data_IF_888524658706
#
_entry.id   IF_888524658706
#
_cell.length_a   1.000
_cell.length_b   1.000
_cell.length_c   1.000
_cell.angle_alpha   90.00
_cell.angle_beta   90.00
_cell.angle_gamma   90.00
#
_symmetry.space_group_name_H-M   'P 1'
#
loop_
_entity.id
_entity.type
_entity.pdbx_description
1 polymer ?
#
# COMPACT_ATOMS: atom_id res chain seq x y z
N UNK A 1 12.11 -3.78 -30.89
CA UNK A 1 12.88 -4.74 -29.42
C UNK A 1 12.47 -4.91 -28.40
N UNK A 2 12.20 -3.70 -27.68
CA UNK A 2 11.45 -3.61 -26.49
C UNK A 2 10.14 -4.62 -26.17
N UNK A 3 9.18 -4.91 -27.09
CA UNK A 3 8.04 -5.77 -27.28
C UNK A 3 8.17 -7.23 -27.29
N UNK A 4 8.76 -7.52 -27.83
CA UNK A 4 9.88 -8.69 -28.11
C UNK A 4 10.49 -9.23 -26.85
N UNK A 5 11.17 -8.31 -26.16
CA UNK A 5 11.70 -8.85 -24.53
C UNK A 5 10.36 -8.93 -23.25
N UNK A 6 9.80 -7.80 -24.31
CA UNK A 6 8.73 -8.48 -22.90
C UNK A 6 7.76 -9.26 -23.05
N UNK A 7 7.46 -9.86 -24.63
CA UNK A 7 6.97 -11.35 -24.77
C UNK A 7 7.84 -12.40 -24.32
N UNK A 8 9.22 -12.27 -24.54
CA UNK A 8 9.93 -13.24 -23.98
C UNK A 8 9.86 -13.33 -21.91
N UNK A 9 9.99 -12.28 -21.59
CA UNK A 9 10.01 -12.15 -20.64
C UNK A 9 8.82 -12.66 -19.48
N UNK A 10 7.54 -11.88 -20.09
CA UNK A 10 6.19 -12.58 -19.55
C UNK A 10 6.15 -14.07 -19.91
N UNK A 11 6.34 -15.14 -20.51
CA UNK A 11 6.56 -16.43 -21.12
C UNK A 11 7.47 -16.88 -20.11
N UNK A 12 8.81 -16.42 -19.35
CA UNK A 12 9.26 -17.11 -18.75
C UNK A 12 8.95 -17.14 -17.28
N UNK A 13 7.91 -16.04 -16.97
CA UNK A 13 8.18 -15.56 -15.46
C UNK A 13 6.36 -16.36 -14.99
N UNK A 14 5.83 -16.70 -15.71
CA UNK A 14 4.43 -17.42 -15.29
C UNK A 14 3.20 -16.41 -14.48
N UNK A 15 2.40 -16.86 -13.35
CA UNK A 15 1.62 -15.16 -12.41
C UNK A 15 2.73 -15.20 -11.39
N UNK A 16 4.14 -15.34 -12.09
CA UNK A 16 4.72 -15.06 -10.59
C UNK A 16 5.33 -13.24 -10.81
N UNK A 17 5.19 -12.63 -11.75
CA UNK A 17 5.20 -11.35 -11.65
C UNK A 17 4.12 -10.83 -11.57
N UNK A 18 3.64 -10.03 -10.39
CA UNK A 18 2.64 -9.55 -10.19
C UNK A 18 2.75 -8.11 -10.29
N UNK A 19 1.79 -6.82 -10.47
CA UNK A 19 1.75 -5.70 -10.94
C UNK A 19 3.16 -4.62 -10.38
N UNK A 20 2.41 -5.37 -9.09
CA UNK A 20 3.80 -4.00 -8.18
C UNK A 20 4.99 -4.18 -8.75
N UNK A 21 6.13 -5.00 -8.64
CA UNK A 21 7.31 -4.77 -9.06
C UNK A 21 7.22 -4.69 -10.54
N UNK A 22 6.56 -4.58 -11.62
CA UNK A 22 6.54 -4.33 -12.79
C UNK A 22 6.75 -2.78 -12.76
N UNK A 23 5.31 -2.18 -12.01
CA UNK A 23 5.14 -0.93 -11.87
C UNK A 23 6.56 -0.35 -11.21
N UNK A 24 7.23 -0.48 -10.25
CA UNK A 24 8.73 -0.51 -9.76
C UNK A 24 9.73 -0.13 -10.71
N UNK A 25 10.01 -1.14 -11.58
CA UNK A 25 11.18 -1.40 -12.42
C UNK A 25 11.02 -0.45 -13.10
N UNK A 26 9.67 -0.25 -14.20
CA UNK A 26 8.95 0.72 -15.06
C UNK A 26 9.41 2.51 -14.30
N UNK A 27 9.35 2.38 -13.20
CA UNK A 27 9.07 4.03 -12.50
C UNK A 27 8.39 4.35 -12.49
N UNK A 28 6.67 3.53 -12.63
CA UNK A 28 5.22 4.06 -12.86
C UNK A 28 4.54 4.12 -11.71
N UNK A 29 3.47 4.87 -11.63
CA UNK A 29 2.36 4.26 -11.08
C UNK A 29 1.40 3.88 -11.45
N UNK A 30 0.26 3.42 -10.26
CA UNK A 30 -1.02 2.60 -11.01
C UNK A 30 -1.44 3.52 -11.70
N UNK A 31 -1.57 4.59 -12.30
CA UNK A 31 -2.14 5.60 -13.42
C UNK A 31 -0.89 5.24 -14.51
N UNK A 32 0.25 4.38 -14.52
CA UNK A 32 1.29 4.79 -15.68
C UNK A 32 1.74 5.91 -16.14
N UNK A 33 1.98 7.23 -14.74
CA UNK A 33 2.49 8.00 -14.84
C UNK A 33 4.13 7.74 -14.67
N UNK A 34 4.70 8.55 -15.06
CA UNK A 34 6.65 8.39 -14.32
C UNK A 34 6.48 8.62 -13.00
N UNK A 35 6.94 8.12 -11.91
CA UNK A 35 7.74 8.84 -11.21
C UNK A 35 8.67 9.59 -10.91
N UNK A 36 8.56 11.12 -10.27
CA UNK A 36 9.21 12.06 -10.41
C UNK A 36 9.91 11.39 -9.03
N UNK A 37 11.48 10.95 -9.62
CA UNK A 37 11.97 10.81 -8.34
C UNK A 37 13.69 12.09 -8.66
N UNK A 38 12.33 13.18 -7.64
CA UNK A 38 13.08 13.68 -7.02
C UNK A 38 14.44 13.61 -6.37
N UNK A 39 15.91 13.92 -6.80
CA UNK A 39 17.27 13.81 -6.36
C UNK A 39 17.13 14.72 -4.88
N UNK A 40 16.53 15.02 -4.58
CA UNK A 40 16.28 15.92 -3.21
C UNK A 40 14.66 15.54 -2.94
N UNK A 41 14.61 14.53 -1.95
CA UNK A 41 13.43 13.66 -1.48
C UNK A 41 13.14 14.46 0.67
N UNK A 42 13.47 15.63 0.25
CA UNK A 42 13.87 15.86 1.55
C UNK A 42 12.62 16.52 2.55
N UNK A 43 11.24 15.85 2.42
CA UNK A 43 10.31 16.57 3.18
C UNK A 43 9.34 15.26 3.46
N UNK A 44 8.88 15.20 2.18
CA UNK A 44 7.50 14.49 1.25
C UNK A 44 7.46 13.03 1.56
N UNK A 45 8.11 12.31 2.15
CA UNK A 45 7.88 10.69 2.28
C UNK A 45 6.98 10.20 3.97
N UNK A 46 5.78 10.14 3.02
CA UNK A 46 4.83 9.92 3.67
C UNK A 46 5.33 8.62 4.76
N UNK A 47 5.19 8.88 6.33
CA UNK A 47 6.00 8.09 7.11
C UNK A 47 4.55 6.98 7.11
N UNK A 48 4.73 5.87 6.53
CA UNK A 48 3.81 4.85 6.11
C UNK A 48 4.35 3.71 7.84
N UNK A 49 3.42 3.95 8.63
CA UNK A 49 3.20 3.24 9.91
C UNK A 49 2.40 1.96 9.48
N UNK A 50 2.76 0.69 9.34
CA UNK A 50 2.09 -0.61 9.37
C UNK A 50 2.04 -1.06 10.65
N UNK A 51 0.61 -1.22 11.67
CA UNK A 51 0.67 -1.89 12.50
C UNK A 51 -0.54 -3.07 12.61
N UNK A 52 -0.30 -4.16 13.27
CA UNK A 52 -0.95 -5.69 13.18
C UNK A 52 -1.54 -5.23 14.79
N UNK A 53 -3.12 -5.33 14.76
CA UNK A 53 -3.62 -5.43 15.60
C UNK A 53 -4.06 -6.68 16.51
N UNK A 54 -2.99 -6.83 17.75
CA UNK A 54 -3.27 -8.51 18.27
C UNK A 54 -4.59 -8.27 19.43
N UNK A 55 -5.24 -7.57 19.39
CA UNK A 55 -6.40 -6.97 20.50
C UNK A 55 -7.00 -6.24 20.02
N UNK A 56 -8.19 -5.98 20.22
CA UNK A 56 -9.84 -5.06 20.12
C UNK A 56 -9.09 -3.94 20.99
N UNK A 57 -9.41 -2.63 20.81
CA UNK A 57 -9.25 -1.55 21.43
C UNK A 57 -10.29 -0.56 21.27
N UNK A 58 -11.15 0.28 21.77
CA UNK A 58 -11.81 1.26 21.42
C UNK A 58 -11.02 2.61 22.38
N UNK A 59 -10.58 3.64 21.11
CA UNK A 59 -10.76 4.96 21.40
C UNK A 59 -11.30 5.60 22.43
N UNK A 60 -10.37 6.19 23.39
CA UNK A 60 -11.12 6.59 24.79
C UNK A 60 -10.58 7.79 24.66
N UNK A 61 -9.95 8.94 23.68
CA UNK A 61 -9.66 10.22 23.22
C UNK A 61 -10.24 10.35 21.54
N UNK A 62 -10.88 12.00 21.34
CA UNK A 62 -11.47 11.97 19.93
C UNK A 62 -9.92 12.08 18.54
N UNK A 63 -8.73 11.99 19.11
CA UNK A 63 -7.44 11.89 18.47
C UNK A 63 -6.85 10.32 18.62
N UNK A 64 -7.95 9.46 19.29
CA UNK A 64 -7.49 7.67 19.22
C UNK A 64 -7.99 7.29 17.81
N UNK A 65 -7.77 5.80 17.51
CA UNK A 65 -7.98 4.80 16.14
C UNK A 65 -8.99 4.03 17.70
N UNK A 66 -9.98 3.54 16.68
CA UNK A 66 -10.30 2.00 17.53
C UNK A 66 -10.35 0.98 16.48
N UNK A 67 -10.02 -0.09 16.99
CA UNK A 67 -9.55 -1.01 16.61
C UNK A 67 -10.64 -2.45 16.55
N UNK A 68 -11.13 -3.17 15.63
CA UNK A 68 -11.79 -4.13 15.72
C UNK A 68 -11.14 -5.26 15.72
N UNK A 69 -10.98 -6.38 16.06
CA UNK A 69 -10.73 -8.01 15.56
C UNK A 69 -11.65 -8.86 15.45
N UNK A 70 -11.86 -8.57 14.28
CA UNK A 70 -12.62 -10.26 13.50
C UNK A 70 -12.12 -11.53 13.95
N UNK A 71 -13.23 -12.06 14.27
CA UNK A 71 -12.91 -13.59 14.74
C UNK A 71 -12.11 -14.40 13.50
N UNK A 72 -12.45 -14.09 12.41
CA UNK A 72 -12.72 -15.35 11.39
C UNK A 72 -11.93 -14.51 9.98
N UNK A 73 -11.38 -13.31 10.09
CA UNK A 73 -10.93 -12.96 9.23
C UNK A 73 -9.70 -12.35 9.40
N UNK A 74 -8.84 -12.22 8.74
CA UNK A 74 -7.48 -11.67 8.79
C UNK A 74 -7.48 -9.65 8.38
N UNK A 75 -8.71 -8.97 8.53
CA UNK A 75 -9.54 -7.66 8.12
C UNK A 75 -9.37 -7.03 9.38
N UNK A 76 -8.79 -5.79 9.84
CA UNK A 76 -8.34 -5.08 10.46
C UNK A 76 -9.97 -4.03 10.34
N UNK A 77 -10.97 -3.57 10.91
CA UNK A 77 -11.44 -2.71 10.89
C UNK A 77 -10.97 -1.33 11.62
N UNK A 78 -11.01 -0.23 10.92
CA UNK A 78 -10.82 1.22 11.72
C UNK A 78 -12.06 2.15 11.16
N UNK A 79 -12.23 2.42 12.75
CA UNK A 79 -13.28 3.09 12.94
C UNK A 79 -12.55 4.75 13.76
N UNK A 80 -12.61 5.78 12.79
CA UNK A 80 -12.64 6.90 13.65
C UNK A 80 -13.29 7.80 14.69
N UNK A 81 -13.47 8.54 15.51
CA UNK A 81 -14.53 8.73 16.23
C UNK A 81 -14.80 10.02 16.06
N UNK A 82 -15.27 10.26 15.07
CA UNK A 82 -16.02 11.36 14.83
C UNK A 82 -17.05 12.33 15.59
N UNK A 83 -17.01 12.13 16.57
CA UNK A 83 -18.54 12.82 17.63
C UNK A 83 -18.79 13.97 17.00
N UNK A 84 -19.49 14.30 16.35
CA UNK A 84 -20.29 15.54 15.57
C UNK A 84 -21.07 15.78 16.89
N UNK A 85 -20.47 17.01 17.26
CA UNK A 85 -20.93 18.11 18.10
C UNK A 85 -21.82 18.73 16.99
#
# INVERSE_FOLDING_TARGET
MLSQYLEKLSAIVDSNINCSPVLTWMELDNHGNRLLVNEEASINVPAIAAAHVVKRYTAQACDELSFEVSPSTNTTHLTSNSRSS
#
